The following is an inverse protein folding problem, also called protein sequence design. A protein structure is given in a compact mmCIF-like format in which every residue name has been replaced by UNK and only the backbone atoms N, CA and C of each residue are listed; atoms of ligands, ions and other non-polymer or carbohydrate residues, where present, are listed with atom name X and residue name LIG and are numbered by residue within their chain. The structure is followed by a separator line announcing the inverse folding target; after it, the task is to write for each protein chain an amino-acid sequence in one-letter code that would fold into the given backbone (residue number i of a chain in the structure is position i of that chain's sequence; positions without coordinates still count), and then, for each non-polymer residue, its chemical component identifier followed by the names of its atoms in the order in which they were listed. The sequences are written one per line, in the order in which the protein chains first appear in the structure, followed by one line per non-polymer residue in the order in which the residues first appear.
data_IF_323845422927
#
_entry.id   IF_323845422927
#
_cell.length_a   1.000
_cell.length_b   1.000
_cell.length_c   1.000
_cell.angle_alpha   90.00
_cell.angle_beta   90.00
_cell.angle_gamma   90.00
#
_symmetry.space_group_name_H-M   'P 1'
#
loop_
_entity.id
_entity.type
_entity.pdbx_description
1 polymer ?
#
# COMPACT_ATOMS: atom_id res chain seq x y z
N UNK A 1 -14.19 -9.69 -3.56
CA UNK A 1 -13.67 -8.43 -3.93
C UNK A 1 -12.93 -7.43 -2.91
N UNK A 2 -11.66 -6.94 -3.69
CA UNK A 2 -10.65 -6.69 -3.12
C UNK A 2 -10.33 -5.23 -4.07
N UNK A 3 -9.42 -4.29 -3.01
CA UNK A 3 -8.49 -3.20 -3.77
C UNK A 3 -7.24 -3.45 -3.58
N UNK A 4 -6.63 -2.99 -4.40
CA UNK A 4 -4.93 -3.25 -4.23
C UNK A 4 -4.35 -1.85 -4.83
N UNK A 5 -3.35 -1.62 -3.77
CA UNK A 5 -2.02 -0.72 -4.30
C UNK A 5 -0.72 -1.47 -4.87
N UNK A 6 -0.96 -1.25 -6.21
CA UNK A 6 0.84 -1.18 -6.26
C UNK A 6 2.06 -0.20 -6.57
N UNK A 7 3.13 -0.66 -6.31
CA UNK A 7 4.12 0.56 -5.55
C UNK A 7 5.11 0.02 -7.02
N UNK A 8 5.48 1.05 -7.53
CA UNK A 8 6.28 1.02 -8.41
C UNK A 8 7.85 2.02 -7.95
N UNK A 9 8.98 1.23 -7.89
CA UNK A 9 10.03 1.78 -7.41
C UNK A 9 10.70 2.89 -8.45
N UNK A 10 11.12 3.91 -7.55
CA UNK A 10 11.63 5.43 -8.61
C UNK A 10 13.13 4.89 -8.58
N UNK A 11 13.57 4.45 -7.98
CA UNK A 11 15.32 3.80 -8.30
C UNK A 11 15.50 2.49 -7.88
N UNK A 12 16.77 1.60 -8.45
CA UNK A 12 16.81 0.69 -8.14
C UNK A 12 17.33 -0.29 -6.59
N UNK A 13 16.37 -0.09 -5.92
CA UNK A 13 16.38 -0.10 -4.41
C UNK A 13 15.53 -0.72 -3.90
N UNK A 14 16.32 -2.21 -3.69
CA UNK A 14 14.93 -2.52 -2.84
C UNK A 14 15.24 -2.65 -1.13
N UNK A 15 14.48 -2.09 -0.56
CA UNK A 15 14.33 -2.09 1.16
C UNK A 15 14.24 -3.54 1.65
N UNK A 16 14.41 -3.74 2.93
CA UNK A 16 14.09 -4.44 3.72
C UNK A 16 12.77 -4.84 4.36
N UNK A 17 12.64 -5.59 4.79
CA UNK A 17 11.13 -5.53 5.81
C UNK A 17 10.96 -4.63 6.84
N UNK A 18 12.59 -4.77 7.75
CA UNK A 18 12.60 -3.63 8.83
C UNK A 18 12.51 -2.49 8.71
N UNK A 19 13.01 -2.04 7.18
CA UNK A 19 12.92 -0.44 6.73
C UNK A 19 11.76 -0.34 6.38
N UNK A 20 10.85 -1.22 5.99
CA UNK A 20 9.32 -0.87 5.16
C UNK A 20 8.73 -1.02 6.78
N UNK A 21 8.57 -1.78 7.47
CA UNK A 21 7.85 -1.80 9.17
C UNK A 21 8.56 0.18 9.86
N UNK A 22 9.38 -0.13 9.77
CA UNK A 22 9.70 1.15 10.54
C UNK A 22 9.21 2.18 10.28
N UNK A 23 9.03 2.82 9.01
CA UNK A 23 8.36 3.57 8.45
C UNK A 23 6.50 3.77 8.52
N UNK A 24 6.62 2.53 8.15
CA UNK A 24 5.23 2.40 8.50
C UNK A 24 4.64 2.21 9.33
N UNK A 25 4.93 1.49 10.38
CA UNK A 25 4.93 1.48 12.24
C UNK A 25 4.60 3.29 12.23
N UNK A 26 5.64 4.29 12.14
CA UNK A 26 5.59 5.54 12.22
C UNK A 26 4.89 6.50 11.54
N UNK A 27 3.92 5.94 10.52
CA UNK A 27 3.01 6.80 10.14
C UNK A 27 1.81 6.24 10.72
N UNK A 28 1.64 5.19 10.65
CA UNK A 28 0.50 4.45 11.24
C UNK A 28 0.00 5.14 12.71
N UNK A 29 1.11 5.11 13.72
CA UNK A 29 1.33 5.57 14.63
C UNK A 29 1.10 7.35 14.82
N UNK A 30 1.65 8.30 14.17
CA UNK A 30 1.28 9.42 13.54
C UNK A 30 -0.14 10.08 13.02
N UNK A 31 -0.61 9.21 12.32
CA UNK A 31 -1.84 9.36 12.10
C UNK A 31 -3.19 9.10 13.22
N UNK A 32 -2.79 7.91 14.13
CA UNK A 32 -3.59 7.54 15.21
C UNK A 32 -3.38 8.92 16.13
N UNK A 33 -2.36 9.01 16.56
CA UNK A 33 -1.72 10.26 17.59
C UNK A 33 -2.97 11.77 17.19
N UNK A 34 -2.62 11.75 15.26
CA UNK A 34 -3.48 13.21 15.26
C UNK A 34 -5.04 12.92 15.36
N UNK A 35 -5.83 11.91 15.35
CA UNK A 35 -7.12 11.39 15.72
C UNK A 35 -7.09 11.48 17.59
N UNK A 36 -6.02 11.33 18.24
CA UNK A 36 -6.12 11.80 19.95
C UNK A 36 -6.35 9.69 19.99
N UNK A 37 -5.87 8.97 19.31
CA UNK A 37 -5.67 7.48 20.06
C UNK A 37 -4.41 7.62 20.05
N UNK A 38 -4.22 7.30 21.71
CA UNK A 38 -2.83 7.27 22.20
C UNK A 38 -2.04 6.20 22.32
N UNK A 39 -3.21 4.76 21.99
CA UNK A 39 -2.48 3.28 22.25
C UNK A 39 -1.72 3.27 20.86
N UNK A 40 -0.72 2.87 20.84
CA UNK A 40 0.44 2.08 19.85
C UNK A 40 0.03 1.06 19.43
N UNK A 41 0.32 0.91 18.21
CA UNK A 41 0.37 -0.52 17.51
C UNK A 41 1.37 -0.79 16.88
N UNK A 42 1.56 -1.56 16.17
CA UNK A 42 2.48 -2.86 15.55
C UNK A 42 2.25 -3.09 14.39
N UNK A 43 2.72 -3.16 13.31
CA UNK A 43 2.35 -3.65 12.07
C UNK A 43 3.69 -4.67 12.08
N UNK A 44 3.13 -6.24 12.11
CA UNK A 44 4.48 -7.06 11.44
C UNK A 44 4.16 -7.66 10.22
N UNK A 45 5.17 -8.53 9.90
CA UNK A 45 5.13 -9.39 8.55
C UNK A 45 5.57 -10.75 9.21
N UNK A 46 4.58 -11.95 8.03
CA UNK A 46 4.78 -13.02 7.97
C UNK A 46 5.37 -13.20 6.04
N UNK A 47 5.69 -14.42 6.00
CA UNK A 47 6.02 -14.79 4.33
C UNK A 47 5.55 -15.94 4.35
N UNK A 48 4.41 -16.48 3.60
CA UNK A 48 3.60 -17.39 3.40
C UNK A 48 3.79 -18.22 2.11
N UNK A 49 3.76 -19.62 1.64
CA UNK A 49 3.91 -20.03 0.34
C UNK A 49 2.35 -19.59 -0.07
N UNK A 50 2.06 -20.24 -1.25
CA UNK A 50 0.69 -19.91 -1.91
C UNK A 50 -0.37 -21.14 -1.23
N UNK A 51 -0.11 -22.35 -0.17
CA UNK A 51 -1.14 -22.91 0.17
C UNK A 51 -0.99 -22.18 2.06
N UNK A 52 -0.55 -21.39 2.17
CA UNK A 52 -0.65 -20.38 3.65
C UNK A 52 0.10 -20.74 4.68
N UNK A 53 0.89 -21.73 4.34
CA UNK A 53 1.96 -21.98 5.31
C UNK A 53 2.93 -21.00 5.39
N UNK A 54 3.55 -20.51 7.04
CA UNK A 54 4.47 -19.72 7.19
C UNK A 54 5.99 -20.47 6.65
N UNK A 55 6.81 -19.50 5.95
CA UNK A 55 8.23 -20.02 5.54
C UNK A 55 9.12 -20.01 6.64
N UNK A 56 9.05 -20.92 7.19
CA UNK A 56 9.89 -20.87 8.56
C UNK A 56 11.58 -20.44 8.35
N UNK A 57 12.04 -19.36 6.70
CA UNK A 57 13.39 -19.26 6.70
C UNK A 57 13.35 -17.58 6.70
N UNK A 58 12.14 -17.06 6.85
CA UNK A 58 11.97 -15.92 6.97
C UNK A 58 12.72 -14.89 8.08
N UNK A 59 13.44 -13.89 7.35
CA UNK A 59 14.27 -12.87 8.15
C UNK A 59 13.44 -11.20 7.93
N UNK A 60 13.36 -10.62 9.01
CA UNK A 60 12.87 -8.98 8.76
C UNK A 60 14.05 -8.47 8.23
N UNK A 61 15.21 -8.62 7.83
CA UNK A 61 16.20 -8.23 7.73
C UNK A 61 16.52 -8.57 6.14
N UNK A 62 15.85 -9.38 5.36
CA UNK A 62 16.03 -9.66 4.07
C UNK A 62 14.87 -8.61 3.54
N UNK A 63 15.66 -8.24 2.49
CA UNK A 63 15.25 -8.12 1.00
C UNK A 63 13.46 -7.78 0.80
N UNK A 64 12.65 -7.26 0.29
CA UNK A 64 11.23 -7.06 -0.03
C UNK A 64 11.24 -7.68 -1.62
N UNK A 65 11.97 -9.25 -1.42
CA UNK A 65 11.73 -9.99 -2.74
C UNK A 65 11.45 -11.43 -2.25
N UNK A 66 10.42 -11.81 -2.66
CA UNK A 66 9.84 -12.90 -2.78
C UNK A 66 9.77 -13.89 -4.28
N UNK A 67 9.53 -14.80 -4.14
CA UNK A 67 8.87 -16.02 -5.50
C UNK A 67 7.37 -15.38 -5.55
N UNK A 68 7.15 -15.94 -6.88
CA UNK A 68 5.60 -16.26 -7.12
C UNK A 68 5.03 -17.31 -6.44
N UNK A 69 5.44 -18.09 -5.83
CA UNK A 69 4.96 -19.35 -4.85
C UNK A 69 4.57 -18.64 -3.43
N UNK A 70 4.81 -17.64 -3.20
CA UNK A 70 4.95 -16.66 -1.92
C UNK A 70 4.04 -15.53 -1.86
N UNK A 71 3.76 -15.33 -0.47
CA UNK A 71 3.04 -13.66 -0.39
C UNK A 71 3.70 -13.04 1.06
N UNK A 72 4.42 -11.63 1.09
CA UNK A 72 4.15 -11.29 2.12
C UNK A 72 3.28 -11.15 2.86
N UNK A 73 2.46 -11.34 3.95
CA UNK A 73 1.55 -11.35 5.04
C UNK A 73 1.89 -10.06 5.86
N UNK A 74 1.25 -8.66 5.75
CA UNK A 74 1.33 -7.60 6.81
C UNK A 74 -0.21 -7.65 7.64
N UNK A 75 0.58 -7.84 8.72
CA UNK A 75 -0.73 -7.60 10.13
C UNK A 75 -0.54 -6.91 11.11
N UNK A 76 -1.68 -6.69 12.17
CA UNK A 76 -1.58 -5.61 13.03
C UNK A 76 -1.78 -6.90 14.92
N UNK A 77 -0.97 -6.86 15.44
CA UNK A 77 -1.16 -7.96 16.50
C UNK A 77 -2.34 -7.77 17.37
N UNK A 78 -3.29 -8.63 17.16
CA UNK A 78 -4.27 -8.44 17.99
C UNK A 78 -5.52 -7.99 17.23
N UNK A 79 -5.20 -7.49 16.21
CA UNK A 79 -6.41 -7.46 15.02
C UNK A 79 -6.28 -8.52 14.04
N UNK A 80 -8.03 -8.70 13.69
CA UNK A 80 -8.10 -9.95 12.96
C UNK A 80 -8.20 -9.07 11.19
N UNK A 81 -7.38 -9.91 10.68
CA UNK A 81 -6.77 -9.08 9.54
C UNK A 81 -5.98 -8.56 9.22
N UNK A 82 -5.69 -8.18 7.80
CA UNK A 82 -4.01 -7.97 7.36
C UNK A 82 -3.89 -7.68 6.03
N UNK A 83 -2.66 -7.73 5.19
CA UNK A 83 -2.53 -7.00 3.87
C UNK A 83 -1.94 -8.34 3.34
N UNK A 84 -2.07 -9.12 2.19
CA UNK A 84 -1.01 -9.69 1.54
C UNK A 84 -0.60 -9.29 0.28
N UNK A 85 0.72 -9.23 0.09
CA UNK A 85 1.39 -8.38 -0.68
C UNK A 85 2.02 -9.47 -1.84
N UNK A 86 2.47 -8.95 -3.04
CA UNK A 86 3.12 -9.66 -3.89
C UNK A 86 4.37 -8.96 -4.81
N UNK A 87 5.18 -9.86 -5.39
CA UNK A 87 6.42 -9.15 -5.92
C UNK A 87 6.39 -9.55 -7.49
N UNK A 88 6.73 -8.55 -8.46
CA UNK A 88 6.07 -9.00 -9.80
C UNK A 88 6.87 -8.16 -10.49
N UNK A 89 7.46 -9.19 -11.26
CA UNK A 89 8.58 -8.37 -12.36
C UNK A 89 7.71 -7.72 -13.71
N UNK A 90 8.08 -6.83 -14.04
CA UNK A 90 7.52 -6.21 -15.32
C UNK A 90 7.73 -6.81 -16.61
N UNK A 91 6.32 -7.42 -16.86
CA UNK A 91 6.46 -7.64 -18.58
C UNK A 91 5.89 -6.54 -19.34
N UNK A 92 5.77 -7.27 -20.78
CA UNK A 92 5.34 -6.38 -21.94
C UNK A 92 4.30 -6.23 -21.66
N UNK A 93 3.34 -6.58 -21.46
CA UNK A 93 1.90 -6.31 -20.89
C UNK A 93 1.37 -5.38 -20.07
N UNK A 94 2.37 -5.16 -18.81
CA UNK A 94 2.29 -4.58 -18.13
C UNK A 94 2.87 -2.70 -18.53
N UNK A 95 4.07 -2.99 -19.58
CA UNK A 95 4.36 -2.04 -20.32
C UNK A 95 3.21 -0.61 -21.57
N UNK A 96 2.69 -2.11 -21.81
CA UNK A 96 1.32 -1.82 -22.81
C UNK A 96 0.37 -1.16 -21.45
N UNK A 97 -0.10 -1.93 -20.87
CA UNK A 97 -0.95 -0.84 -19.95
C UNK A 97 -0.56 0.32 -19.38
N UNK A 98 0.76 0.85 -19.08
CA UNK A 98 1.00 1.94 -18.42
C UNK A 98 1.64 3.22 -19.90
N UNK A 99 1.64 2.76 -21.00
CA UNK A 99 1.52 3.27 -22.07
C UNK A 99 0.43 3.99 -22.78
N UNK A 100 -0.67 2.84 -22.53
CA UNK A 100 -1.92 3.43 -22.52
C UNK A 100 -2.56 4.41 -21.43
N UNK A 101 -2.25 3.80 -20.16
CA UNK A 101 -2.52 4.76 -19.04
C UNK A 101 -1.92 5.81 -18.98
N UNK A 102 -0.38 6.32 -19.61
CA UNK A 102 0.01 7.79 -20.07
C UNK A 102 -0.62 8.41 -20.78
N UNK A 103 -1.21 8.09 -21.74
CA UNK A 103 -2.19 8.46 -23.05
C UNK A 103 -3.52 8.82 -22.64
N UNK A 104 -4.02 8.19 -21.77
CA UNK A 104 -5.95 8.26 -20.88
C UNK A 104 -5.68 9.05 -19.94
N UNK A 105 -4.97 9.10 -18.87
CA UNK A 105 -5.00 9.19 -17.88
C UNK A 105 -4.43 11.48 -17.13
N UNK A 106 -4.77 11.84 -17.36
CA UNK A 106 -3.91 13.28 -16.76
C UNK A 106 -2.70 13.16 -15.98
N UNK A 107 -3.02 12.15 -14.43
CA UNK A 107 -2.00 12.23 -13.63
C UNK A 107 -0.65 11.76 -14.13
N UNK A 108 -1.17 10.41 -14.96
CA UNK A 108 -0.09 9.26 -15.23
C UNK A 108 0.73 10.15 -16.52
N UNK A 109 0.03 10.87 -17.41
CA UNK A 109 0.93 12.09 -18.22
C UNK A 109 2.00 12.75 -17.70
N UNK A 110 1.29 13.57 -16.67
CA UNK A 110 1.93 14.67 -15.64
C UNK A 110 3.33 13.80 -15.25
N UNK A 111 3.19 12.99 -14.78
CA UNK A 111 4.35 11.66 -13.89
C UNK A 111 4.89 10.84 -14.68
N UNK A 112 4.56 11.05 -16.61
CA UNK A 112 4.89 10.30 -17.17
C UNK A 112 6.78 9.36 -17.13
N UNK A 113 7.50 10.67 -17.20
CA UNK A 113 9.23 10.31 -16.69
C UNK A 113 9.14 9.39 -15.79
N UNK A 114 8.79 9.51 -14.38
CA UNK A 114 8.93 9.01 -13.24
C UNK A 114 8.22 7.58 -13.56
N UNK A 115 7.45 7.67 -14.22
CA UNK A 115 6.51 6.20 -14.50
C UNK A 115 7.55 5.49 -15.42
N UNK A 116 7.66 6.20 -16.60
CA UNK A 116 8.71 4.99 -17.47
C UNK A 116 10.19 4.64 -16.73
N UNK A 117 10.81 5.53 -15.82
CA UNK A 117 12.29 5.15 -15.23
C UNK A 117 11.57 4.34 -14.23
N UNK A 118 10.53 3.74 -13.75
CA UNK A 118 9.87 2.49 -12.63
C UNK A 118 9.76 1.44 -13.37
N UNK A 119 8.83 1.65 -14.73
CA UNK A 119 8.97 0.72 -15.43
C UNK A 119 10.17 -0.21 -15.98
N UNK A 120 11.04 0.28 -16.36
CA UNK A 120 12.63 0.36 -17.05
C UNK A 120 13.23 -0.15 -15.68
N UNK A 121 12.68 -0.13 -14.66
CA UNK A 121 13.96 -0.64 -13.01
C UNK A 121 13.24 -2.17 -13.32
N UNK A 122 11.79 -2.33 -13.75
CA UNK A 122 11.38 -3.95 -14.08
C UNK A 122 10.95 -4.94 -13.31
N UNK A 123 10.67 -4.13 -12.00
CA UNK A 123 9.60 -5.14 -10.89
C UNK A 123 8.88 -3.55 -10.65
N UNK A 124 7.62 -4.35 -9.89
CA UNK A 124 6.77 -3.51 -8.51
C UNK A 124 6.26 -4.19 -7.54
N UNK A 125 5.29 -3.84 -6.51
CA UNK A 125 5.25 -4.54 -5.32
C UNK A 125 3.26 -4.55 -5.56
N UNK A 126 2.59 -5.21 -5.30
CA UNK A 126 1.26 -5.45 -5.37
C UNK A 126 0.75 -5.55 -3.74
N UNK A 127 0.15 -4.48 -2.72
CA UNK A 127 -0.49 -4.90 -1.94
C UNK A 127 -2.01 -4.87 -1.77
N UNK A 128 -2.47 -6.14 -1.11
CA UNK A 128 -3.82 -6.16 -1.51
C UNK A 128 -5.00 -6.68 -0.07
N UNK A 129 -5.83 -6.07 -0.25
CA UNK A 129 -6.77 -5.90 0.35
C UNK A 129 -8.05 -6.77 0.84
N UNK A 130 -8.64 -7.47 1.20
CA UNK A 130 -10.15 -8.24 1.55
C UNK A 130 -11.00 -7.80 1.80
N UNK A 131 -12.24 -7.47 1.29
CA UNK A 131 -13.66 -6.39 1.42
C UNK A 131 -13.69 -7.23 2.80
N UNK A 132 -14.19 -6.37 3.72
CA UNK A 132 -14.87 -6.49 5.44
C UNK A 132 -13.48 -6.28 6.22
N UNK A 133 -12.39 -5.90 5.58
CA UNK A 133 -11.05 -5.15 7.18
C UNK A 133 -11.45 -4.43 7.84
N UNK A 134 -11.03 -5.17 9.23
CA UNK A 134 -11.24 -3.53 10.07
C UNK A 134 -10.66 -2.38 9.36
N UNK A 135 -11.44 -1.52 9.94
CA UNK A 135 -11.16 0.11 9.96
C UNK A 135 -9.13 0.08 9.59
N UNK A 136 -8.60 -0.42 10.97
CA UNK A 136 -7.17 0.19 11.03
C UNK A 136 -6.32 -0.72 10.49
N UNK A 137 -6.81 -1.81 9.74
CA UNK A 137 -6.01 -2.42 8.58
C UNK A 137 -6.39 -1.98 7.28
N UNK A 138 -7.90 -0.92 6.86
CA UNK A 138 -7.92 -0.10 6.02
C UNK A 138 -7.16 0.89 5.99
N UNK A 139 -6.75 1.13 7.13
CA UNK A 139 -5.40 2.52 6.95
C UNK A 139 -4.17 1.76 7.10
N UNK A 140 -4.25 0.94 7.58
CA UNK A 140 -2.41 0.45 7.42
C UNK A 140 -1.96 0.12 5.84
N UNK A 141 -3.04 -0.64 5.31
CA UNK A 141 -2.74 -0.99 3.79
C UNK A 141 -1.99 0.11 3.11
N UNK A 142 -2.99 1.15 2.98
CA UNK A 142 -2.31 1.67 2.04
C UNK A 142 -1.11 2.86 2.84
N UNK A 143 -0.68 2.96 3.92
CA UNK A 143 0.19 3.77 4.66
C UNK A 143 1.24 2.84 4.25
N UNK A 144 1.73 1.49 4.35
CA UNK A 144 2.29 0.73 3.94
C UNK A 144 2.85 0.71 2.75
N UNK A 145 1.88 0.84 1.76
CA UNK A 145 2.09 0.98 0.24
C UNK A 145 3.13 2.02 -0.15
N UNK A 146 2.68 3.37 -0.13
CA UNK A 146 2.70 5.04 0.54
C UNK A 146 4.26 4.72 1.11
N UNK A 147 4.57 4.36 2.34
CA UNK A 147 6.06 4.01 2.68
C UNK A 147 7.04 3.76 1.63
N UNK A 148 6.86 2.40 1.36
CA UNK A 148 7.56 1.48 0.48
C UNK A 148 7.70 2.59 -1.31
N UNK A 149 7.02 3.49 -1.25
CA UNK A 149 7.03 4.32 -2.14
C UNK A 149 8.41 5.25 -1.88
N UNK A 150 7.71 5.90 -0.93
CA UNK A 150 8.88 6.84 -0.28
C UNK A 150 9.81 6.27 0.25
N UNK A 151 10.17 5.35 0.68
CA UNK A 151 11.40 4.66 0.91
C UNK A 151 12.37 4.34 -1.15
N UNK A 152 11.38 4.09 -1.77
CA UNK A 152 11.74 3.59 -3.17
C UNK A 152 12.08 5.06 -3.90
N UNK A 153 11.57 6.17 -3.30
CA UNK A 153 11.69 6.96 -4.74
C UNK A 153 10.40 6.97 -6.01
N UNK A 154 9.48 5.99 -5.48
CA UNK A 154 8.88 5.53 -6.59
C UNK A 154 7.58 6.14 -5.88
N UNK A 155 5.75 5.58 -6.93
CA UNK A 155 4.55 6.00 -6.71
C UNK A 155 3.78 4.74 -6.30
N UNK A 156 2.77 5.34 -6.13
CA UNK A 156 1.53 4.07 -5.97
C UNK A 156 0.56 4.21 -6.71
N UNK A 157 -0.15 3.46 -7.56
CA UNK A 157 -1.21 3.16 -8.42
C UNK A 157 -2.14 2.30 -7.56
N UNK A 158 -3.19 2.35 -8.11
CA UNK A 158 -4.76 1.38 -8.21
C UNK A 158 -5.64 1.17 -9.36
N UNK A 159 -5.32 0.27 -10.35
CA UNK A 159 -6.08 0.08 -11.41
C UNK A 159 -7.80 -0.14 -10.70
N UNK A 160 -8.10 -0.94 -9.74
CA UNK A 160 -9.41 -0.80 -9.19
C UNK A 160 -9.73 0.56 -8.21
N UNK A 161 -9.17 1.69 -8.86
CA UNK A 161 -9.34 2.73 -8.17
C UNK A 161 -9.17 2.80 -6.21
N UNK A 162 -9.05 1.96 -6.02
CA UNK A 162 -9.37 1.47 -4.32
C UNK A 162 -10.51 2.44 -4.60
N UNK A 163 -10.71 3.49 -4.06
CA UNK A 163 -12.20 4.32 -3.30
C UNK A 163 -12.21 5.17 -4.59
N UNK A 164 -11.31 6.15 -5.36
CA UNK A 164 -11.29 7.21 -6.00
C UNK A 164 -9.92 6.91 -7.17
N UNK A 165 -10.24 6.41 -8.18
CA UNK A 165 -9.14 6.69 -9.50
C UNK A 165 -8.46 7.78 -9.49
N UNK A 166 -9.42 8.79 -9.39
CA UNK A 166 -8.75 10.23 -9.66
C UNK A 166 -7.08 10.80 -8.98
N UNK A 167 -7.31 9.92 -7.87
CA UNK A 167 -6.10 10.59 -7.44
C UNK A 167 -4.49 9.60 -7.61
N UNK A 168 -4.99 8.40 -8.44
CA UNK A 168 -3.84 7.55 -9.21
C UNK A 168 -3.34 8.26 -10.65
N UNK A 169 -2.09 7.55 -10.52
CA UNK A 169 -0.71 7.90 -9.91
C UNK A 169 -0.42 8.68 -8.94
N UNK A 170 -0.34 8.29 -8.07
CA UNK A 170 0.00 9.10 -7.09
C UNK A 170 1.84 9.56 -6.05
N UNK A 171 2.43 10.24 -5.84
CA UNK A 171 3.38 10.06 -5.45
C UNK A 171 3.07 10.08 -3.79
N UNK A 172 3.81 9.47 -2.82
CA UNK A 172 3.84 9.50 -1.73
C UNK A 172 3.72 10.59 -0.95
N UNK A 173 4.06 11.90 -1.23
CA UNK A 173 3.84 13.28 -0.51
C UNK A 173 1.91 13.61 -1.07
N UNK A 174 1.94 13.01 -2.01
CA UNK A 174 0.30 13.48 -2.24
C UNK A 174 -0.56 12.48 -1.53
N UNK A 175 -0.03 11.22 -1.60
CA UNK A 175 -0.47 10.05 -0.96
C UNK A 175 -1.40 10.35 0.41
N UNK A 176 -0.26 10.20 1.26
CA UNK A 176 0.14 10.92 2.70
C UNK A 176 -1.16 12.00 3.24
N UNK A 177 -1.24 13.02 2.18
CA UNK A 177 -1.86 14.52 2.07
C UNK A 177 -3.17 13.74 1.99
N UNK A 178 -4.09 13.14 1.30
CA UNK A 178 -5.30 12.85 0.99
C UNK A 178 -5.95 11.40 1.40
N UNK A 179 -4.65 10.34 1.79
CA UNK A 179 -5.33 9.00 2.20
C UNK A 179 -6.11 8.78 3.02
N UNK A 180 -7.20 8.36 3.38
CA UNK A 180 -8.10 8.15 4.41
C UNK A 180 -8.66 9.70 5.46
N UNK A 181 -8.38 10.60 4.41
CA UNK A 181 -8.85 11.83 5.61
C UNK A 181 -10.19 12.15 4.50
N UNK A 182 -11.14 12.25 5.27
CA UNK A 182 -12.77 12.40 4.38
C UNK A 182 -12.83 13.91 3.94
N UNK A 183 -11.95 14.97 4.24
CA UNK A 183 -12.14 16.13 3.64
C UNK A 183 -11.52 16.50 2.35
N UNK A 184 -10.73 15.11 1.85
CA UNK A 184 -10.58 14.88 0.35
C UNK A 184 -11.71 14.23 -0.49
N UNK A 185 -12.36 13.16 0.24
CA UNK A 185 -13.39 12.48 -0.57
C UNK A 185 -14.46 13.35 -1.39
N UNK A 186 -14.27 13.59 -2.84
CA UNK A 186 -15.35 13.82 -3.42
C UNK A 186 -16.42 12.97 -3.07
N UNK A 187 -17.20 12.36 -3.46
CA UNK A 187 -17.91 11.33 -3.24
C UNK A 187 -18.72 11.27 -1.98
N UNK A 188 -20.05 11.30 -1.75
CA UNK A 188 -20.24 11.21 -0.42
C UNK A 188 -20.66 10.11 0.12
N UNK A 189 -20.93 8.83 -0.89
CA UNK A 189 -20.69 7.25 -0.61
C UNK A 189 -19.36 7.13 0.17
N UNK A 190 -18.81 7.61 -0.31
CA UNK A 190 -17.01 7.31 0.42
C UNK A 190 -16.62 7.88 1.29
N UNK A 191 -17.10 8.65 1.54
CA UNK A 191 -16.42 10.13 2.73
C UNK A 191 -17.60 8.94 3.59
N UNK A 192 -18.77 8.92 3.78
CA UNK A 192 -19.30 8.41 4.70
C UNK A 192 -18.73 6.91 5.30
N UNK A 193 -18.66 5.69 4.22
CA UNK A 193 -17.58 4.93 4.91
C UNK A 193 -16.13 4.76 5.46
N UNK A 194 -15.85 5.86 4.92
CA UNK A 194 -14.10 6.14 5.18
C UNK A 194 -14.61 6.83 6.91
N UNK A 195 -15.71 7.86 7.15
CA UNK A 195 -16.19 8.18 8.33
C UNK A 195 -16.14 6.86 9.02
N UNK A 196 -17.46 6.13 9.06
CA UNK A 196 -17.02 4.70 9.98
C UNK A 196 -16.45 3.73 9.74
N UNK A 197 -15.14 3.88 8.86
CA UNK A 197 -13.95 3.21 9.22
C UNK A 197 -13.02 3.88 10.73
N UNK A 198 -12.68 5.48 10.81
CA UNK A 198 -12.52 6.23 11.17
C UNK A 198 -12.95 5.78 12.72
N UNK A 199 -14.15 5.65 12.78
CA UNK A 199 -14.86 5.09 13.64
C UNK A 199 -14.57 3.94 14.33
N UNK A 200 -14.49 3.25 13.52
CA UNK A 200 -14.38 1.86 13.43
C UNK A 200 -13.08 1.25 14.64
N UNK A 201 -11.97 2.57 13.54
CA UNK A 201 -10.59 2.08 14.62
C UNK A 201 -10.73 2.67 15.79
N UNK A 202 -11.63 3.73 15.93
CA UNK A 202 -11.68 4.49 17.56
C UNK A 202 -11.88 3.49 18.50
N UNK A 203 -12.81 2.51 18.25
CA UNK A 203 -13.67 1.61 19.02
C UNK A 203 -12.86 -0.36 18.97
N UNK A 204 -11.74 -0.19 17.94
CA UNK A 204 -10.70 -1.32 18.14
C UNK A 204 -9.85 -1.11 18.57
N UNK A 205 -9.30 0.27 18.76
CA UNK A 205 -8.27 0.83 19.65
C UNK A 205 -8.41 1.57 21.06
N UNK A 206 -9.88 1.42 21.29
CA UNK A 206 -10.16 1.94 22.62
C UNK A 206 -10.06 0.63 23.66
#
# INVERSE_FOLDING_TARGET
MSTTFDVYPGKEYIPSFAELLDISNKKVNDFLRNLGISKNITIDVEVHNNTGELQKKFNIHDKLIWNNESYAWFFIRGVNGGTDSYYYKITELDREIWKNEIETNIKARELRDIINKSINIGYYWSFRKSIGQPGIINLAYGLIAASLAEITGGFVYSDDGAWDYSYFPALPEDFFRWYFKPEYVVKNEDKVWLQNCIKSICKELN
#
